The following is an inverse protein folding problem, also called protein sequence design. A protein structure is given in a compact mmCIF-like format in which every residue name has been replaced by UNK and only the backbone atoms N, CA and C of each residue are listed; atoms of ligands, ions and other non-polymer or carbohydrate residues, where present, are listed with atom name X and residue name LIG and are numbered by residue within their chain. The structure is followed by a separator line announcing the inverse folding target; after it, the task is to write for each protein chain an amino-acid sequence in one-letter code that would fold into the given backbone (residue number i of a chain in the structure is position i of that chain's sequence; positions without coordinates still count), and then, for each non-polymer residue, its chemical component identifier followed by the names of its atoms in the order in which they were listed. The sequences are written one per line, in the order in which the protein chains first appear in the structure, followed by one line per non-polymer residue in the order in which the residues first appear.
data_IF_336601407076
#
_entry.id   IF_336601407076
#
_cell.length_a   1.000
_cell.length_b   1.000
_cell.length_c   1.000
_cell.angle_alpha   90.00
_cell.angle_beta   90.00
_cell.angle_gamma   90.00
#
_symmetry.space_group_name_H-M   'P 1'
#
loop_
_entity.id
_entity.type
_entity.pdbx_description
1 polymer ?
#
# COMPACT_ATOMS: atom_id res chain seq x y z
N UNK A 1 2.98 -13.52 20.61
CA UNK A 1 4.09 -13.97 20.28
C UNK A 1 4.88 -15.35 20.63
N UNK A 2 4.51 -15.78 21.61
CA UNK A 2 5.63 -16.74 22.16
C UNK A 2 4.71 -17.93 21.12
N UNK A 3 3.34 -18.06 21.55
CA UNK A 3 2.66 -18.93 20.22
C UNK A 3 3.02 -18.90 18.76
N UNK A 4 3.30 -17.83 18.16
CA UNK A 4 3.56 -17.29 17.10
C UNK A 4 5.02 -18.16 16.50
N UNK A 5 5.77 -18.26 17.50
CA UNK A 5 7.40 -18.76 17.48
C UNK A 5 7.38 -19.75 17.49
N UNK A 6 6.42 -20.49 18.11
CA UNK A 6 6.30 -21.96 18.34
C UNK A 6 5.73 -22.08 16.94
N UNK A 7 4.71 -21.74 16.20
CA UNK A 7 4.33 -22.26 15.00
C UNK A 7 5.26 -21.83 13.74
N UNK A 8 6.14 -21.03 14.11
CA UNK A 8 7.44 -20.88 12.47
C UNK A 8 8.61 -21.88 13.12
N UNK A 9 8.47 -22.49 14.12
CA UNK A 9 9.85 -23.72 14.42
C UNK A 9 10.43 -23.35 14.61
N UNK A 10 10.70 -22.07 15.78
CA UNK A 10 11.37 -22.21 16.91
C UNK A 10 11.96 -22.57 17.73
N UNK A 11 13.03 -23.00 18.16
CA UNK A 11 13.22 -23.90 19.61
C UNK A 11 12.60 -23.49 20.39
N UNK A 12 11.37 -24.68 20.47
CA UNK A 12 10.34 -24.33 21.70
C UNK A 12 11.42 -24.36 23.15
N UNK A 13 12.04 -24.39 23.56
CA UNK A 13 12.91 -24.54 25.06
C UNK A 13 13.40 -23.11 25.22
N UNK A 14 13.88 -22.59 24.21
CA UNK A 14 14.32 -21.14 24.24
C UNK A 14 12.65 -20.11 24.44
N UNK A 15 11.95 -20.61 23.37
CA UNK A 15 10.41 -19.42 23.20
C UNK A 15 10.11 -20.05 24.99
N UNK A 16 10.12 -20.74 25.32
CA UNK A 16 9.45 -21.11 26.60
C UNK A 16 10.15 -20.02 27.54
N UNK A 17 11.59 -20.33 27.92
CA UNK A 17 11.81 -19.60 28.64
C UNK A 17 12.19 -18.13 28.47
N UNK A 18 12.29 -17.27 27.36
CA UNK A 18 12.23 -16.23 26.67
C UNK A 18 10.56 -15.90 27.54
N UNK A 19 9.63 -16.26 26.74
CA UNK A 19 8.38 -15.70 27.23
C UNK A 19 8.39 -15.77 28.35
N UNK A 20 8.73 -16.86 29.43
CA UNK A 20 8.37 -16.87 30.98
C UNK A 20 9.36 -15.75 31.82
N UNK A 21 10.75 -15.23 31.09
CA UNK A 21 11.89 -14.35 31.41
C UNK A 21 10.70 -13.18 31.27
N UNK A 22 10.37 -12.61 29.91
CA UNK A 22 9.34 -11.64 29.82
C UNK A 22 8.37 -11.61 30.53
N UNK A 23 7.29 -12.14 30.83
CA UNK A 23 6.58 -12.01 32.05
C UNK A 23 7.04 -11.44 33.51
N UNK A 24 8.16 -12.74 34.08
CA UNK A 24 8.70 -11.88 35.28
C UNK A 24 9.38 -10.94 35.36
N UNK A 25 9.73 -10.04 34.47
CA UNK A 25 10.71 -8.54 33.76
C UNK A 25 9.38 -7.48 34.01
N UNK A 26 7.96 -7.88 33.89
CA UNK A 26 7.21 -6.91 34.44
C UNK A 26 6.28 -6.65 35.41
N UNK A 27 6.32 -5.93 36.14
CA UNK A 27 5.56 -5.99 37.43
C UNK A 27 4.57 -6.69 37.50
N UNK A 28 3.68 -6.34 36.15
CA UNK A 28 2.16 -6.00 35.75
C UNK A 28 1.76 -7.93 35.60
N UNK A 29 2.79 -8.41 34.90
CA UNK A 29 2.74 -10.01 34.43
C UNK A 29 3.34 -10.67 35.30
N UNK A 30 4.29 -10.67 36.32
CA UNK A 30 4.89 -11.37 37.13
C UNK A 30 4.39 -12.17 37.70
N UNK A 31 2.98 -12.05 38.13
CA UNK A 31 2.35 -13.18 38.87
C UNK A 31 1.69 -14.02 37.56
N UNK A 32 1.52 -13.80 36.11
CA UNK A 32 1.59 -15.09 35.86
C UNK A 32 2.73 -15.65 34.90
N UNK A 33 3.18 -15.44 35.24
CA UNK A 33 4.44 -16.10 34.68
C UNK A 33 4.25 -17.73 34.83
N UNK A 34 3.79 -18.32 35.86
CA UNK A 34 3.46 -19.61 35.83
C UNK A 34 2.58 -19.94 35.01
N UNK A 35 1.53 -19.38 34.92
CA UNK A 35 0.20 -19.78 33.95
C UNK A 35 0.60 -19.58 32.29
N UNK A 36 1.33 -18.87 32.22
CA UNK A 36 2.90 -18.72 30.93
C UNK A 36 3.60 -19.95 30.34
N UNK A 37 3.52 -20.11 31.34
CA UNK A 37 4.72 -21.22 31.42
C UNK A 37 3.91 -22.78 31.15
N UNK A 38 2.79 -23.06 31.83
CA UNK A 38 1.90 -23.82 32.00
C UNK A 38 1.39 -24.09 30.40
N UNK A 39 0.70 -22.61 30.09
CA UNK A 39 0.24 -22.93 28.36
C UNK A 39 0.72 -22.94 27.73
N UNK A 40 2.09 -22.61 27.50
CA UNK A 40 2.97 -23.10 26.20
C UNK A 40 3.57 -24.48 26.45
N UNK A 41 3.49 -25.16 27.54
CA UNK A 41 3.71 -26.34 27.52
C UNK A 41 2.71 -26.81 27.41
N UNK A 42 1.79 -26.84 28.18
CA UNK A 42 0.56 -27.54 26.93
C UNK A 42 0.18 -27.40 25.78
N UNK A 43 0.13 -25.90 25.26
CA UNK A 43 0.39 -26.05 23.94
C UNK A 43 1.60 -26.87 23.11
N UNK A 44 2.56 -27.06 23.70
CA UNK A 44 3.60 -27.87 22.86
C UNK A 44 3.04 -29.32 22.75
N UNK A 45 2.61 -29.86 24.06
CA UNK A 45 2.14 -31.27 24.44
C UNK A 45 1.02 -31.54 23.61
N UNK A 46 0.03 -30.39 23.19
CA UNK A 46 -0.91 -31.01 22.67
C UNK A 46 -1.06 -30.39 21.25
N UNK A 47 -0.30 -29.64 20.59
CA UNK A 47 -0.02 -28.98 18.80
C UNK A 47 -0.79 -29.55 18.41
N UNK A 48 -0.73 -31.45 18.01
CA UNK A 48 -1.39 -31.88 17.22
C UNK A 48 -2.88 -31.75 17.27
N UNK A 49 -3.30 -32.08 18.50
CA UNK A 49 -5.02 -32.09 18.73
C UNK A 49 -5.47 -30.20 18.51
N UNK A 50 -4.72 -29.89 18.95
CA UNK A 50 -5.40 -28.07 18.95
C UNK A 50 -5.40 -27.48 17.32
N UNK A 51 -4.23 -28.24 16.99
CA UNK A 51 -3.91 -27.66 15.12
C UNK A 51 -5.50 -28.20 14.76
N UNK A 52 -5.58 -29.47 14.50
CA UNK A 52 -6.61 -30.45 14.40
C UNK A 52 -7.75 -30.01 14.55
N UNK A 53 -7.93 -29.46 15.77
CA UNK A 53 -9.76 -29.05 16.27
C UNK A 53 -9.97 -27.62 15.88
N UNK A 54 -8.79 -26.71 15.53
CA UNK A 54 -9.10 -24.99 15.00
C UNK A 54 -8.69 -24.85 13.67
N UNK A 55 -8.21 -26.04 13.26
CA UNK A 55 -7.76 -25.59 11.33
C UNK A 55 -9.40 -25.85 10.50
N UNK A 56 -10.22 -26.37 11.04
CA UNK A 56 -11.73 -26.30 10.55
C UNK A 56 -12.03 -24.60 10.45
N UNK A 57 -12.06 -24.11 11.24
CA UNK A 57 -11.98 -22.46 11.64
C UNK A 57 -11.53 -21.98 10.76
N UNK A 58 -12.38 -21.22 9.97
CA UNK A 58 -11.60 -20.38 8.46
C UNK A 58 -11.04 -19.51 9.37
N UNK A 59 -11.20 -18.44 10.55
CA UNK A 59 -10.85 -17.44 10.76
C UNK A 59 -9.93 -17.50 11.25
N UNK A 60 -9.32 -18.83 12.00
CA UNK A 60 -8.19 -19.37 12.80
C UNK A 60 -6.99 -19.70 11.50
N UNK A 61 -7.55 -20.61 10.77
CA UNK A 61 -6.60 -20.82 9.45
C UNK A 61 -6.43 -20.20 8.87
N UNK A 62 -6.99 -18.61 8.62
CA UNK A 62 -6.33 -17.38 7.60
C UNK A 62 -5.93 -16.15 8.70
N UNK A 63 -5.83 -15.97 10.04
CA UNK A 63 -5.05 -15.43 11.01
C UNK A 63 -6.02 -13.80 11.42
N UNK A 64 -7.35 -14.19 10.53
CA UNK A 64 -8.33 -13.01 10.73
C UNK A 64 -9.39 -13.37 11.09
N UNK A 65 -9.78 -11.78 11.96
CA UNK A 65 -10.67 -11.66 12.44
C UNK A 65 -12.70 -12.14 12.06
N UNK A 66 -12.92 -12.98 12.07
CA UNK A 66 -14.67 -13.27 11.82
C UNK A 66 -14.96 -12.33 10.93
N UNK A 67 -15.15 -11.29 11.25
CA UNK A 67 -16.32 -10.48 10.43
C UNK A 67 -15.13 -9.48 9.10
N UNK A 68 -13.41 -9.33 9.04
CA UNK A 68 -13.08 -9.31 8.07
C UNK A 68 -13.06 -10.54 7.10
N UNK A 69 -12.89 -11.11 7.53
CA UNK A 69 -13.10 -12.89 6.64
C UNK A 69 -14.46 -12.93 5.93
N UNK A 70 -15.81 -12.43 6.51
CA UNK A 70 -16.90 -12.37 6.27
C UNK A 70 -17.14 -11.65 4.81
N UNK A 71 -16.17 -10.18 5.47
CA UNK A 71 -16.23 -9.26 4.59
C UNK A 71 -15.79 -9.36 2.78
N UNK A 72 -14.42 -9.61 3.18
CA UNK A 72 -13.57 -10.59 2.13
C UNK A 72 -14.84 -11.83 1.11
N UNK A 73 -15.13 -12.54 1.72
CA UNK A 73 -15.70 -13.68 1.74
C UNK A 73 -17.09 -12.79 0.73
N UNK A 74 -18.16 -11.49 1.30
CA UNK A 74 -18.90 -11.11 0.47
C UNK A 74 -18.54 -10.17 -0.87
N UNK A 75 -17.14 -9.66 -0.22
CA UNK A 75 -17.13 -8.79 -1.67
C UNK A 75 -16.74 -9.81 -2.93
N UNK A 76 -15.78 -10.93 -2.54
CA UNK A 76 -14.71 -11.64 -3.66
C UNK A 76 -15.29 -12.98 -3.24
N UNK A 77 -16.49 -13.34 -3.75
CA UNK A 77 -16.95 -14.91 -3.72
C UNK A 77 -16.25 -16.11 -4.09
N UNK A 78 -14.99 -15.46 -4.85
CA UNK A 78 -14.68 -16.42 -6.08
C UNK A 78 -13.33 -16.91 -5.35
N UNK A 79 -12.63 -15.85 -5.14
CA UNK A 79 -11.29 -15.06 -4.96
C UNK A 79 -10.52 -15.11 -3.32
N UNK A 80 -11.61 -15.35 -2.74
CA UNK A 80 -11.40 -14.43 -0.90
C UNK A 80 -10.26 -15.66 -0.50
N UNK A 81 -10.07 -16.80 -0.78
CA UNK A 81 -9.06 -18.13 -0.82
C UNK A 81 -7.65 -17.55 -1.23
N UNK A 82 -7.55 -17.26 -2.29
CA UNK A 82 -6.15 -16.80 -2.65
C UNK A 82 -6.13 -15.66 -1.88
N UNK A 83 -6.88 -14.38 -2.01
CA UNK A 83 -6.56 -13.31 -1.28
C UNK A 83 -6.25 -12.94 0.51
N UNK A 84 -6.87 -14.43 0.87
CA UNK A 84 -6.65 -14.16 2.41
C UNK A 84 -5.09 -14.97 2.55
N UNK A 85 -4.76 -16.18 1.54
CA UNK A 85 -3.59 -16.99 1.22
C UNK A 85 -2.22 -15.86 1.04
N UNK A 86 -2.62 -15.12 0.01
CA UNK A 86 -1.62 -14.59 0.02
C UNK A 86 -1.40 -12.95 0.73
N UNK A 87 -2.12 -12.65 1.70
CA UNK A 87 -2.12 -11.29 2.54
C UNK A 87 -1.59 -12.23 4.06
N UNK A 88 -0.90 -13.68 3.71
CA UNK A 88 -0.91 -14.25 4.97
C UNK A 88 0.91 -14.83 4.13
N UNK A 89 1.32 -14.32 3.05
CA UNK A 89 2.50 -14.63 3.12
C UNK A 89 3.85 -13.48 3.18
N UNK A 90 5.27 -14.18 3.36
CA UNK A 90 6.00 -13.04 3.57
C UNK A 90 5.51 -12.05 1.70
N UNK A 91 5.87 -10.43 2.30
CA UNK A 91 5.86 -9.50 1.32
C UNK A 91 7.15 -9.63 1.09
N UNK A 92 7.03 -10.07 -0.80
CA UNK A 92 8.61 -9.57 -1.10
C UNK A 92 9.18 -8.06 -1.07
N UNK A 93 10.37 -7.78 -0.70
CA UNK A 93 11.35 -6.69 -0.83
C UNK A 93 11.10 -6.25 -2.77
N UNK A 94 10.25 -5.44 -2.92
CA UNK A 94 9.68 -4.45 -4.30
C UNK A 94 10.42 -3.69 -4.26
N UNK A 95 11.09 -2.91 -5.58
CA UNK A 95 11.79 -2.42 -5.90
C UNK A 95 10.98 -1.19 -7.10
N UNK A 96 10.78 -0.12 -6.93
CA UNK A 96 10.56 0.67 -8.25
C UNK A 96 12.18 1.18 -8.80
N UNK A 97 12.42 1.20 -9.94
CA UNK A 97 13.50 1.62 -10.34
C UNK A 97 13.41 3.10 -10.94
N UNK A 98 14.29 3.83 -10.47
CA UNK A 98 14.49 5.18 -11.17
C UNK A 98 15.31 5.38 -12.48
N UNK A 99 14.17 5.83 -13.30
CA UNK A 99 14.17 5.62 -14.94
C UNK A 99 15.12 6.56 -15.37
N UNK A 100 14.98 8.08 -14.82
CA UNK A 100 15.67 8.83 -14.85
C UNK A 100 17.03 8.84 -14.80
N UNK A 101 17.45 7.69 -13.95
CA UNK A 101 19.29 7.58 -13.58
C UNK A 101 19.57 5.91 -14.43
N UNK A 102 18.95 4.96 -14.35
CA UNK A 102 19.01 3.46 -14.59
C UNK A 102 18.01 2.64 -15.38
N UNK A 103 18.28 1.97 -16.55
CA UNK A 103 17.23 1.28 -16.99
C UNK A 103 17.34 -0.06 -16.13
N UNK A 104 15.51 -0.88 -16.09
CA UNK A 104 15.67 -2.04 -15.15
C UNK A 104 16.73 -3.11 -15.44
N UNK A 105 17.13 -3.31 -17.20
CA UNK A 105 17.97 -4.55 -17.37
C UNK A 105 18.99 -3.81 -16.37
N UNK A 106 20.06 -2.87 -16.59
CA UNK A 106 20.91 -2.45 -16.06
C UNK A 106 20.80 -2.55 -14.84
N UNK A 107 20.08 -1.99 -14.15
CA UNK A 107 19.33 -2.36 -12.16
C UNK A 107 19.74 -3.82 -11.89
N UNK A 108 19.24 -4.49 -12.92
CA UNK A 108 19.25 -6.67 -12.45
C UNK A 108 20.50 -6.76 -12.22
N UNK A 109 21.12 -6.04 -13.88
CA UNK A 109 22.77 -6.86 -13.67
C UNK A 109 23.84 -6.25 -12.90
N UNK A 110 22.95 -5.22 -12.28
CA UNK A 110 23.64 -4.30 -11.03
C UNK A 110 23.59 -4.95 -9.51
N UNK A 111 22.76 -6.16 -10.00
CA UNK A 111 21.96 -6.26 -8.43
C UNK A 111 22.21 -7.81 -8.01
N UNK A 112 22.30 -8.46 -9.69
CA UNK A 112 22.97 -9.71 -9.56
C UNK A 112 24.73 -9.82 -9.14
N UNK A 113 25.17 -8.73 -9.46
CA UNK A 113 26.69 -8.78 -9.80
C UNK A 113 26.83 -8.61 -8.03
N UNK A 114 26.03 -8.05 -7.22
CA UNK A 114 26.18 -7.84 -5.78
C UNK A 114 25.36 -9.32 -4.96
N UNK A 115 25.06 -10.52 -5.89
CA UNK A 115 24.61 -11.56 -5.15
C UNK A 115 23.39 -11.45 -4.69
N UNK A 116 22.69 -10.74 -5.63
CA UNK A 116 21.00 -10.56 -5.49
C UNK A 116 20.11 -11.59 -6.54
N UNK A 117 19.49 -12.43 -6.25
CA UNK A 117 18.49 -12.84 -7.43
C UNK A 117 17.47 -12.00 -7.64
N UNK A 118 17.63 -11.71 -8.84
CA UNK A 118 16.56 -9.88 -8.95
C UNK A 118 15.55 -10.53 -10.20
N UNK A 119 14.50 -10.00 -10.40
CA UNK A 119 13.41 -10.16 -11.19
C UNK A 119 12.81 -9.02 -11.32
N UNK A 120 12.09 -8.90 -13.10
CA UNK A 120 11.43 -7.84 -12.88
C UNK A 120 9.96 -8.71 -12.57
N UNK A 121 9.08 -7.52 -12.44
CA UNK A 121 7.24 -7.79 -11.92
C UNK A 121 6.86 -6.89 -12.72
N UNK A 122 7.27 -5.76 -13.03
CA UNK A 122 6.22 -5.15 -13.33
C UNK A 122 6.97 -3.78 -14.30
N UNK A 123 6.29 -2.58 -15.15
CA UNK A 123 7.51 -1.83 -15.94
C UNK A 123 8.73 -1.03 -15.02
N UNK A 124 8.79 -1.29 -14.05
CA UNK A 124 9.62 -0.32 -13.19
C UNK A 124 10.02 -1.17 -11.64
N UNK A 125 9.03 -2.01 -11.76
CA UNK A 125 9.21 -3.01 -10.40
C UNK A 125 10.35 -4.36 -10.90
N UNK A 126 10.99 -4.39 -9.53
CA UNK A 126 11.49 -5.73 -9.45
C UNK A 126 12.05 -5.91 -8.45
N UNK A 127 11.87 -7.35 -7.61
CA UNK A 127 11.85 -7.75 -6.29
C UNK A 127 13.44 -8.79 -6.14
N UNK A 128 13.61 -8.05 -5.32
CA UNK A 128 15.27 -8.90 -4.55
C UNK A 128 14.88 -9.29 -3.96
N UNK A 129 15.34 -10.69 -3.95
CA UNK A 129 15.95 -11.98 -3.02
C UNK A 129 17.15 -12.45 -2.78
N UNK A 130 17.83 -12.41 -1.69
CA UNK A 130 16.96 -12.47 -0.46
C UNK A 130 16.44 -11.17 0.14
N UNK A 131 15.55 -11.03 1.19
CA UNK A 131 15.01 -9.37 1.15
C UNK A 131 16.13 -8.92 2.17
N UNK A 132 16.17 -7.70 2.03
CA UNK A 132 17.52 -7.08 2.97
C UNK A 132 17.24 -5.90 3.51
N UNK A 133 18.10 -5.16 4.70
CA UNK A 133 17.98 -3.79 4.96
C UNK A 133 18.29 -3.04 4.30
N UNK A 134 17.38 -1.64 4.33
CA UNK A 134 17.50 -0.64 2.91
C UNK A 134 19.24 -0.24 2.70
N UNK A 135 19.64 -0.08 3.37
CA UNK A 135 21.33 0.25 3.68
C UNK A 135 21.83 -0.86 2.58
N UNK A 136 21.65 -2.49 2.66
CA UNK A 136 22.18 -3.61 1.65
C UNK A 136 21.62 -3.29 0.02
N UNK A 137 20.61 -2.15 0.06
CA UNK A 137 19.59 -2.55 -1.06
C UNK A 137 20.72 -2.04 -2.00
N UNK A 138 21.17 -2.43 -3.38
CA UNK A 138 21.84 -1.95 -4.64
C UNK A 138 21.36 -0.64 -4.91
N UNK A 139 21.85 0.35 -4.75
CA UNK A 139 21.94 1.52 -5.75
C UNK A 139 21.00 2.56 -4.85
N UNK A 140 20.31 2.08 -3.77
CA UNK A 140 19.14 2.63 -2.54
C UNK A 140 19.51 4.78 -2.42
N UNK A 141 21.45 4.39 -2.11
CA UNK A 141 21.48 5.88 -1.42
C UNK A 141 21.84 6.77 -2.47
N UNK A 142 21.93 6.28 -3.84
CA UNK A 142 22.82 6.75 -5.02
C UNK A 142 21.13 7.24 -5.92
N UNK A 143 19.82 6.88 -4.98
CA UNK A 143 18.96 7.09 -5.20
C UNK A 143 18.50 6.24 -7.17
N UNK A 144 18.84 4.96 -7.16
CA UNK A 144 18.95 4.33 -8.53
C UNK A 144 17.75 3.61 -8.05
N UNK A 145 16.64 3.25 -6.88
CA UNK A 145 15.54 3.18 -6.65
C UNK A 145 14.83 3.27 -5.21
N UNK A 146 13.32 2.74 -5.16
CA UNK A 146 12.95 3.15 -4.04
C UNK A 146 12.36 1.82 -3.58
N UNK A 147 11.98 1.54 -2.64
CA UNK A 147 11.45 0.51 -1.99
C UNK A 147 9.82 0.75 -2.00
N UNK A 148 9.34 0.26 -2.77
CA UNK A 148 7.44 0.91 -2.79
C UNK A 148 6.72 -0.82 -3.79
N UNK A 149 6.23 -1.16 -3.50
CA UNK A 149 4.77 -1.93 -3.93
C UNK A 149 4.97 -1.94 -5.48
N UNK A 150 4.55 -3.01 -6.19
CA UNK A 150 4.89 -2.67 -7.57
C UNK A 150 3.25 -2.29 -8.12
N UNK A 151 1.89 -2.94 -7.31
CA UNK A 151 0.78 -2.17 -7.50
C UNK A 151 0.44 -0.47 -7.38
N UNK A 152 1.73 -0.24 -6.70
CA UNK A 152 1.86 1.52 -6.31
C UNK A 152 2.33 2.47 -7.45
N UNK A 153 2.68 1.88 -8.31
CA UNK A 153 3.80 2.17 -9.47
C UNK A 153 3.29 2.47 -10.41
N UNK A 154 2.11 2.49 -10.43
CA UNK A 154 0.98 2.57 -11.76
C UNK A 154 0.85 4.34 -11.99
N UNK A 155 1.62 5.16 -10.91
CA UNK A 155 0.37 6.24 -11.21
C UNK A 155 1.24 7.43 -12.07
N UNK A 156 2.02 7.71 -12.56
CA UNK A 156 3.08 8.23 -13.79
C UNK A 156 1.99 7.46 -15.06
N UNK A 157 1.78 6.52 -15.29
CA UNK A 157 1.75 6.17 -16.39
C UNK A 157 -0.43 6.40 -16.57
N UNK A 158 -0.94 5.95 -15.48
CA UNK A 158 -2.37 6.54 -15.36
C UNK A 158 -2.59 8.21 -15.80
N UNK A 159 -1.63 8.54 -15.02
CA UNK A 159 -1.80 10.14 -15.41
C UNK A 159 -1.02 10.61 -16.67
N UNK A 160 -0.70 9.62 -17.28
CA UNK A 160 0.40 10.23 -18.66
C UNK A 160 1.06 11.64 -18.93
N UNK A 161 1.61 11.76 -17.54
CA UNK A 161 2.32 13.16 -17.81
C UNK A 161 3.75 13.27 -18.73
N UNK A 162 3.27 14.87 -19.41
CA UNK A 162 4.42 15.00 -20.34
C UNK A 162 5.61 15.88 -20.56
N UNK A 163 5.44 16.77 -18.85
CA UNK A 163 6.37 17.57 -18.55
C UNK A 163 5.45 19.31 -18.54
N UNK A 164 5.86 20.04 -17.90
CA UNK A 164 5.35 21.16 -18.02
C UNK A 164 4.34 21.07 -16.86
N UNK A 165 3.55 20.15 -16.85
CA UNK A 165 2.63 20.23 -15.98
C UNK A 165 2.56 20.67 -14.31
N UNK A 166 1.49 21.30 -14.04
CA UNK A 166 1.20 22.08 -12.31
C UNK A 166 -0.05 20.36 -11.95
N UNK A 167 0.99 19.49 -11.09
CA UNK A 167 0.52 18.53 -10.33
C UNK A 167 0.16 18.69 -8.41
N UNK A 168 -0.52 18.02 -8.35
CA UNK A 168 -1.10 18.07 -6.97
C UNK A 168 -1.10 16.47 -6.52
N UNK A 169 0.11 16.26 -5.47
CA UNK A 169 -0.65 15.03 -4.53
C UNK A 169 -1.03 15.73 -3.29
N UNK A 170 -2.00 15.16 -3.33
CA UNK A 170 -2.86 15.69 -1.97
C UNK A 170 -2.78 14.97 -1.00
N UNK A 171 -2.33 13.65 -0.82
CA UNK A 171 -2.56 13.42 0.61
C UNK A 171 -0.79 12.73 0.53
N UNK A 172 0.39 12.99 0.30
CA UNK A 172 1.46 13.06 -0.31
C UNK A 172 2.28 11.46 0.28
N UNK A 173 2.41 11.83 1.72
CA UNK A 173 3.20 11.30 2.46
C UNK A 173 2.99 9.79 2.31
N UNK A 174 4.29 8.85 2.33
CA UNK A 174 5.93 9.40 2.79
C UNK A 174 6.23 10.42 1.06
N UNK A 175 5.89 10.50 0.11
CA UNK A 175 6.20 10.43 -1.19
C UNK A 175 7.22 10.14 -1.93
N UNK A 176 6.74 8.48 -1.80
CA UNK A 176 6.71 7.66 -2.93
C UNK A 176 6.53 7.72 -4.58
N UNK A 177 4.92 8.40 -4.04
CA UNK A 177 4.09 8.67 -5.73
C UNK A 177 4.60 10.03 -6.23
N UNK A 178 4.89 11.18 -5.43
CA UNK A 178 5.39 12.12 -5.71
C UNK A 178 6.87 12.19 -6.30
N UNK A 179 7.67 11.55 -5.48
CA UNK A 179 9.21 10.83 -6.27
C UNK A 179 8.46 10.25 -7.85
N UNK A 180 7.61 9.44 -7.79
CA UNK A 180 7.41 8.63 -8.75
C UNK A 180 7.37 9.38 -10.48
N UNK A 181 6.26 10.18 -9.80
CA UNK A 181 5.74 11.62 -10.72
C UNK A 181 7.42 11.94 -11.25
N UNK A 182 7.82 12.80 -10.50
CA UNK A 182 8.63 13.63 -10.81
C UNK A 182 10.03 12.89 -11.51
N UNK A 183 10.09 12.05 -11.45
CA UNK A 183 11.19 10.88 -11.98
C UNK A 183 10.90 10.58 -13.52
N UNK A 184 9.33 10.21 -13.26
CA UNK A 184 8.89 10.00 -15.13
C UNK A 184 8.43 11.49 -15.99
N UNK A 185 8.55 12.62 -15.16
CA UNK A 185 8.67 13.60 -16.30
C UNK A 185 8.83 15.52 -15.58
N UNK A 186 9.26 15.93 -16.31
CA UNK A 186 9.60 17.80 -15.65
C UNK A 186 8.47 18.34 -15.25
N UNK A 187 8.14 18.20 -14.29
CA UNK A 187 6.81 18.77 -13.40
C UNK A 187 6.95 19.97 -12.56
N UNK A 188 5.99 20.70 -12.55
CA UNK A 188 5.84 21.33 -10.95
C UNK A 188 4.93 20.99 -10.30
N UNK A 189 5.57 20.35 -9.36
CA UNK A 189 4.38 19.30 -8.18
C UNK A 189 4.78 19.73 -6.66
N UNK A 190 3.17 19.99 -5.91
CA UNK A 190 2.79 20.43 -4.83
C UNK A 190 2.85 18.93 -4.38
N UNK A 191 3.20 18.84 -3.12
CA UNK A 191 2.87 17.22 -2.70
C UNK A 191 2.23 17.94 -1.08
N UNK A 192 0.96 17.74 -0.75
CA UNK A 192 0.08 18.12 0.44
C UNK A 192 -0.09 16.99 1.33
N UNK A 193 0.32 17.30 2.80
CA UNK A 193 -0.15 16.05 3.77
C UNK A 193 -0.29 17.12 4.82
N UNK A 194 -1.21 16.84 5.54
CA UNK A 194 -1.63 17.52 6.78
C UNK A 194 -0.83 17.27 8.46
N UNK A 195 -0.41 15.82 8.10
CA UNK A 195 0.56 15.76 9.67
C UNK A 195 1.81 16.49 9.22
N UNK A 196 2.39 17.30 9.97
CA UNK A 196 3.76 17.99 10.28
C UNK A 196 5.24 16.22 9.67
N UNK A 197 4.71 15.64 10.63
CA UNK A 197 5.55 14.73 11.32
C UNK A 197 5.76 13.30 9.75
N UNK A 198 4.63 13.72 8.99
CA UNK A 198 4.90 13.16 7.35
C UNK A 198 4.99 13.78 6.76
N UNK A 199 4.88 14.80 6.53
CA UNK A 199 5.27 16.03 5.84
C UNK A 199 6.98 16.03 6.11
N UNK A 200 7.51 15.99 6.42
CA UNK A 200 9.03 15.69 6.68
C UNK A 200 9.48 14.74 5.93
N UNK A 201 9.14 13.53 5.79
CA UNK A 201 9.29 12.57 5.23
C UNK A 201 9.10 12.60 3.43
N UNK A 202 8.24 13.53 3.38
CA UNK A 202 8.38 13.55 1.79
C UNK A 202 9.41 14.23 1.62
N UNK A 203 10.27 15.11 2.16
CA UNK A 203 11.49 16.63 1.90
C UNK A 203 12.69 15.09 1.81
N UNK A 204 12.53 13.96 3.14
CA UNK A 204 13.36 13.35 3.25
C UNK A 204 13.71 12.47 2.18
N UNK A 205 12.56 12.11 1.54
CA UNK A 205 12.15 11.00 0.32
C UNK A 205 12.90 11.77 -1.19
N UNK A 206 11.98 12.86 -1.30
CA UNK A 206 12.98 13.46 -2.45
C UNK A 206 14.21 14.18 -2.31
N UNK A 207 14.95 14.36 -1.04
CA UNK A 207 16.39 14.81 -1.03
C UNK A 207 17.24 13.23 -1.51
N UNK A 208 16.57 12.75 -0.98
CA UNK A 208 18.03 11.40 -1.12
C UNK A 208 17.67 11.06 -2.80
N UNK A 209 16.50 11.40 -3.33
CA UNK A 209 16.48 11.10 -4.93
C UNK A 209 16.93 12.34 -5.87
N UNK A 210 17.52 13.58 -4.99
CA UNK A 210 17.92 14.32 -5.54
C UNK A 210 16.84 15.10 -6.50
N UNK A 211 15.44 15.22 -6.05
CA UNK A 211 14.05 15.60 -6.36
C UNK A 211 13.50 17.13 -5.73
N UNK A 212 13.15 17.79 -6.15
CA UNK A 212 12.41 18.84 -5.73
C UNK A 212 10.81 18.95 -5.79
N UNK A 213 10.01 19.14 -5.00
CA UNK A 213 8.68 19.66 -4.84
C UNK A 213 8.40 20.48 -4.22
N UNK A 214 7.31 21.78 -4.18
CA UNK A 214 6.42 22.47 -3.29
C UNK A 214 6.47 21.02 -2.20
N UNK A 215 6.08 21.22 -0.93
CA UNK A 215 5.97 20.65 0.11
C UNK A 215 4.84 21.50 1.15
N UNK A 216 3.83 21.15 1.24
CA UNK A 216 2.45 21.94 1.84
C UNK A 216 2.22 21.12 2.82
N UNK A 217 2.41 21.60 4.43
CA UNK A 217 1.49 21.06 5.69
C UNK A 217 -0.08 21.92 5.18
N UNK A 218 -0.68 21.03 5.32
CA UNK A 218 -2.11 21.47 5.33
C UNK A 218 -3.20 20.61 5.10
N UNK A 219 -4.74 20.34 5.59
CA UNK A 219 -5.81 19.96 5.24
C UNK A 219 -6.00 19.57 3.41
N UNK A 220 -6.04 19.18 3.17
CA UNK A 220 -6.80 18.40 1.77
C UNK A 220 -8.47 18.95 1.42
N UNK A 221 -9.10 18.40 2.83
CA UNK A 221 -10.42 19.35 2.56
C UNK A 221 -10.62 20.62 2.75
N UNK A 222 -9.13 21.26 3.29
CA UNK A 222 -9.85 22.78 3.31
C UNK A 222 -9.53 23.41 1.35
N UNK A 223 -10.49 23.99 0.80
CA UNK A 223 -10.41 23.87 -0.52
C UNK A 223 -9.81 25.44 -0.89
N UNK A 224 -9.61 25.99 0.09
CA UNK A 224 -9.69 27.40 -0.03
C UNK A 224 -7.89 27.33 -0.01
N UNK A 225 -7.32 26.35 1.24
CA UNK A 225 -5.72 26.28 0.92
C UNK A 225 -5.28 25.27 -0.42
N UNK A 226 -6.02 24.67 -0.58
CA UNK A 226 -5.67 24.04 -2.23
C UNK A 226 -5.99 24.62 -3.18
N UNK A 227 -6.82 25.28 -3.01
CA UNK A 227 -6.52 26.79 -4.71
C UNK A 227 -5.78 27.78 -4.63
N UNK A 228 -5.10 28.29 -3.20
CA UNK A 228 -4.43 29.08 -3.16
C UNK A 228 -2.68 28.59 -4.01
N UNK A 229 -2.35 26.83 -3.83
CA UNK A 229 -1.70 26.30 -4.68
C UNK A 229 -1.80 26.33 -5.94
N UNK A 230 -2.87 26.46 -6.68
CA UNK A 230 -3.39 25.90 -8.10
C UNK A 230 -2.90 26.96 -9.23
N UNK A 231 -3.44 26.60 -10.06
CA UNK A 231 -4.45 25.66 -10.34
C UNK A 231 -3.71 25.27 -10.85
N UNK A 232 -3.91 23.12 -11.10
CA UNK A 232 -3.29 21.67 -11.33
C UNK A 232 -4.00 21.53 -12.70
N UNK A 233 -3.12 20.75 -13.23
CA UNK A 233 -3.45 20.16 -15.11
C UNK A 233 -3.67 19.05 -14.44
N UNK A 234 -3.52 18.42 -13.38
CA UNK A 234 -3.43 16.69 -12.60
C UNK A 234 -3.63 16.81 -11.18
N UNK A 235 -4.47 16.15 -10.70
CA UNK A 235 -4.52 15.99 -9.26
C UNK A 235 -4.65 14.12 -9.00
N UNK A 236 -3.80 14.12 -7.63
CA UNK A 236 -3.42 12.12 -7.46
C UNK A 236 -3.76 12.73 -5.79
N UNK A 237 -5.14 12.00 -5.93
CA UNK A 237 -5.83 11.44 -4.54
C UNK A 237 -5.37 10.08 -3.92
N UNK A 238 -4.71 10.24 -3.15
CA UNK A 238 -3.82 8.53 -2.84
C UNK A 238 -4.37 8.80 -0.74
N UNK A 239 -5.70 8.58 -1.16
CA UNK A 239 -6.67 8.87 0.02
C UNK A 239 -6.66 7.64 1.16
N UNK A 240 -6.47 8.81 2.18
CA UNK A 240 -6.16 7.95 3.61
C UNK A 240 -7.55 6.38 3.29
N UNK A 241 -7.26 5.16 4.08
CA UNK A 241 -8.07 3.91 3.42
C UNK A 241 -8.06 3.29 5.13
N UNK A 242 -8.82 2.24 4.50
CA UNK A 242 -8.16 0.91 5.88
C UNK A 242 -7.03 -0.17 5.07
N UNK A 243 -5.92 0.49 4.83
CA UNK A 243 -5.27 -0.27 3.90
C UNK A 243 -5.07 -1.82 3.80
N UNK A 244 -6.54 -2.53 3.30
CA UNK A 244 -7.00 -3.68 3.49
C UNK A 244 -6.00 -4.27 2.55
N UNK A 245 -5.81 -3.64 1.53
CA UNK A 245 -4.78 -4.19 0.39
C UNK A 245 -3.37 -4.83 0.80
N UNK A 246 -2.99 -4.10 1.41
CA UNK A 246 -1.30 -4.17 1.71
C UNK A 246 -1.09 -4.92 3.13
N UNK A 247 -2.10 -5.92 3.38
CA UNK A 247 -1.95 -6.47 5.02
C UNK A 247 -0.73 -7.59 5.21
N UNK A 248 -0.31 -8.12 3.62
CA UNK A 248 0.95 -8.70 4.12
C UNK A 248 2.59 -7.98 4.30
N UNK A 249 2.12 -6.80 4.27
CA UNK A 249 3.06 -5.94 4.69
C UNK A 249 2.95 -5.40 6.19
N UNK A 250 1.78 -5.26 6.76
CA UNK A 250 0.91 -4.54 7.67
C UNK A 250 0.21 -5.31 8.29
N UNK A 251 0.76 -6.68 8.96
CA UNK A 251 -0.21 -7.26 9.15
C UNK A 251 -1.10 -7.76 10.68
N UNK A 252 -0.80 -6.41 11.13
CA UNK A 252 -1.36 -5.94 12.69
C UNK A 252 -3.25 -5.01 11.95
N UNK A 253 -2.98 -4.71 10.77
CA UNK A 253 -4.10 -4.30 9.87
C UNK A 253 -5.50 -4.78 10.14
N UNK A 254 -5.33 -6.11 9.97
CA UNK A 254 -6.44 -6.84 10.26
C UNK A 254 -6.97 -7.11 11.68
N UNK A 255 -6.42 -6.38 12.77
CA UNK A 255 -6.30 -6.83 13.91
C UNK A 255 -6.65 -5.26 14.62
N UNK A 256 -6.20 -4.26 14.19
CA UNK A 256 -6.35 -2.92 14.66
C UNK A 256 -7.69 -2.44 14.13
N UNK A 257 -7.95 -2.52 12.86
CA UNK A 257 -8.92 -2.31 11.79
C UNK A 257 -10.50 -2.76 12.76
N UNK A 258 -11.67 -2.32 12.41
CA UNK A 258 -13.27 -2.34 13.32
C UNK A 258 -13.61 -2.30 11.59
N UNK A 259 -14.78 -3.16 11.77
CA UNK A 259 -15.78 -2.68 10.62
C UNK A 259 -16.35 -1.37 10.19
N UNK A 260 -16.67 -0.38 11.36
CA UNK A 260 -17.39 0.84 11.30
C UNK A 260 -16.09 1.89 10.85
N UNK A 261 -14.70 1.29 10.80
CA UNK A 261 -13.47 1.74 10.08
C UNK A 261 -13.64 2.47 8.73
N UNK A 262 -14.75 1.21 7.90
CA UNK A 262 -14.87 1.08 6.37
C UNK A 262 -15.54 2.07 5.85
N UNK A 263 -16.71 2.74 6.47
CA UNK A 263 -17.88 3.48 6.23
C UNK A 263 -17.07 4.77 6.74
N UNK A 264 -16.22 4.87 7.76
CA UNK A 264 -15.77 6.27 8.32
C UNK A 264 -14.59 7.26 7.47
N UNK A 265 -13.91 5.88 7.01
CA UNK A 265 -12.53 6.81 5.95
C UNK A 265 -13.04 6.81 4.59
N UNK A 266 -14.48 5.95 4.04
CA UNK A 266 -15.02 5.85 3.05
C UNK A 266 -15.75 7.43 2.80
N UNK A 267 -16.28 7.80 3.59
CA UNK A 267 -16.78 9.13 4.19
C UNK A 267 -15.80 10.11 4.13
N UNK A 268 -14.47 10.40 4.87
CA UNK A 268 -13.71 11.20 4.97
C UNK A 268 -13.19 11.10 3.36
N UNK A 269 -13.16 10.05 2.58
CA UNK A 269 -12.65 10.18 1.22
C UNK A 269 -13.58 10.74 0.23
N UNK A 270 -14.53 10.62 0.38
CA UNK A 270 -16.22 11.52 -0.20
C UNK A 270 -16.01 12.81 -0.36
N UNK A 271 -15.48 13.49 1.18
CA UNK A 271 -15.24 15.08 1.37
C UNK A 271 -13.54 15.36 0.94
N UNK A 272 -12.79 14.20 0.45
CA UNK A 272 -11.69 14.75 0.21
C UNK A 272 -11.97 14.99 -1.66
N UNK A 273 -12.37 13.78 -2.31
CA UNK A 273 -12.91 14.13 -3.44
C UNK A 273 -14.03 15.41 -3.72
N UNK A 274 -14.99 15.22 -2.98
CA UNK A 274 -15.53 16.89 -3.11
C UNK A 274 -14.61 17.90 -3.28
N UNK A 275 -13.68 18.14 -2.45
CA UNK A 275 -12.90 19.10 -1.93
C UNK A 275 -12.00 19.45 -3.23
N UNK A 276 -11.62 18.41 -3.90
CA UNK A 276 -10.52 18.57 -4.53
C UNK A 276 -10.53 18.81 -6.08
N UNK A 277 -12.41 17.96 -5.84
CA UNK A 277 -12.74 18.61 -7.24
C UNK A 277 -13.46 20.33 -8.00
N UNK A 278 -13.78 20.64 -6.77
CA UNK A 278 -13.90 22.26 -6.49
C UNK A 278 -12.72 22.92 -7.56
N UNK A 279 -11.72 22.79 -6.87
CA UNK A 279 -10.13 23.61 -7.56
C UNK A 279 -9.71 22.75 -8.31
N UNK A 280 -10.37 21.37 -9.57
CA UNK A 280 -9.53 20.57 -10.42
C UNK A 280 -10.06 21.49 -11.45
N UNK A 281 -9.44 22.22 -12.49
CA UNK A 281 -10.22 23.18 -13.57
C UNK A 281 -11.01 22.14 -14.83
N UNK A 282 -11.63 22.63 -15.56
CA UNK A 282 -12.03 22.00 -16.69
C UNK A 282 -11.38 21.06 -17.29
N UNK A 283 -11.98 20.02 -18.02
CA UNK A 283 -10.91 19.09 -19.10
C UNK A 283 -9.62 18.44 -18.32
N UNK A 284 -9.36 18.96 -17.45
CA UNK A 284 -8.46 18.19 -16.01
C UNK A 284 -8.58 17.42 -15.55
N UNK A 285 -7.60 16.31 -14.97
CA UNK A 285 -7.49 15.03 -14.79
C UNK A 285 -7.15 14.65 -13.15
N UNK A 286 -8.18 13.44 -12.29
CA UNK A 286 -8.09 13.01 -10.97
C UNK A 286 -7.80 11.84 -11.13
N UNK A 287 -6.97 11.62 -10.86
CA UNK A 287 -6.37 10.31 -10.30
C UNK A 287 -6.84 9.79 -8.89
N UNK A 288 -7.81 9.18 -8.44
CA UNK A 288 -7.78 8.60 -7.14
C UNK A 288 -7.11 7.32 -7.03
N UNK A 289 -6.64 7.23 -5.46
CA UNK A 289 -6.29 5.64 -5.20
C UNK A 289 -6.18 5.69 -3.80
N UNK A 290 -6.22 4.03 -3.74
CA UNK A 290 -6.48 3.54 -2.44
C UNK A 290 -6.03 2.36 -2.29
N UNK A 291 -5.12 1.82 -1.54
CA UNK A 291 -4.24 0.62 -0.85
C UNK A 291 -5.52 -0.62 -0.13
N UNK A 292 -6.68 -0.16 -0.69
CA UNK A 292 -8.03 -0.93 -0.26
C UNK A 292 -8.69 -1.77 -0.90
N UNK A 293 -8.98 -3.40 -0.59
CA UNK A 293 -9.81 -4.24 -1.73
C UNK A 293 -11.21 -4.16 -1.07
N UNK A 294 -11.95 -3.30 -0.10
CA UNK A 294 -13.22 -3.13 0.16
C UNK A 294 -13.96 -2.12 -0.87
N UNK A 295 -15.00 -2.78 -1.10
CA UNK A 295 -15.63 -1.67 -2.40
C UNK A 295 -16.11 -0.79 -2.16
N UNK A 296 -16.35 -0.31 -0.95
CA UNK A 296 -16.30 0.85 -0.43
C UNK A 296 -15.98 1.60 -0.48
N UNK A 297 -14.56 1.53 -0.39
CA UNK A 297 -13.33 3.29 -0.31
C UNK A 297 -12.81 2.73 -1.96
N UNK A 298 -13.43 1.69 -2.69
CA UNK A 298 -13.39 2.15 -4.28
C UNK A 298 -14.39 2.12 -5.35
N UNK A 299 -14.66 0.91 -6.11
CA UNK A 299 -15.98 0.99 -6.82
C UNK A 299 -17.18 1.92 -6.65
N UNK A 300 -17.61 1.80 -4.89
CA UNK A 300 -18.76 2.22 -4.59
C UNK A 300 -18.71 3.71 -4.37
N UNK A 301 -16.91 4.09 -4.10
CA UNK A 301 -16.63 5.54 -3.80
C UNK A 301 -17.56 6.18 -4.54
N UNK A 302 -16.66 5.59 -6.12
CA UNK A 302 -16.62 6.54 -7.27
C UNK A 302 -17.79 6.53 -7.79
N UNK A 303 -18.45 5.15 -7.83
CA UNK A 303 -19.98 5.11 -8.42
C UNK A 303 -21.01 6.05 -7.73
N UNK A 304 -20.63 6.52 -6.28
CA UNK A 304 -21.21 7.28 -5.46
C UNK A 304 -20.78 8.78 -6.19
N UNK A 305 -19.53 9.23 -6.01
CA UNK A 305 -18.77 10.61 -6.46
C UNK A 305 -19.65 10.52 -8.07
N UNK A 306 -19.69 9.82 -8.84
CA UNK A 306 -20.32 10.55 -10.12
C UNK A 306 -21.82 10.66 -9.89
N UNK A 307 -22.48 10.09 -9.14
CA UNK A 307 -23.83 10.02 -9.04
C UNK A 307 -24.22 11.49 -9.00
N UNK A 308 -22.89 11.97 -7.91
CA UNK A 308 -23.19 13.20 -7.36
C UNK A 308 -22.95 14.44 -7.78
N UNK A 309 -22.00 14.12 -8.93
CA UNK A 309 -21.01 14.92 -9.59
C UNK A 309 -20.96 15.25 -10.85
N UNK A 310 -22.13 15.45 -11.51
CA UNK A 310 -22.54 15.13 -13.15
C UNK A 310 -21.22 15.62 -14.27
N UNK A 311 -20.52 16.94 -13.49
CA UNK A 311 -19.73 16.52 -14.21
C UNK A 311 -18.05 16.45 -14.40
N UNK A 312 -18.13 15.16 -13.82
CA UNK A 312 -16.92 14.17 -13.38
C UNK A 312 -17.54 13.24 -14.45
N UNK A 313 -16.71 12.68 -15.25
CA UNK A 313 -16.68 11.49 -15.95
C UNK A 313 -15.55 10.63 -15.80
N UNK A 314 -15.62 9.35 -15.82
CA UNK A 314 -14.24 8.26 -16.37
C UNK A 314 -13.76 8.50 -17.11
N UNK A 315 -12.23 8.60 -17.17
CA UNK A 315 -11.64 8.83 -18.26
C UNK A 315 -10.74 7.07 -18.06
N UNK A 316 -10.50 6.43 -19.38
CA UNK A 316 -9.88 5.52 -19.46
C UNK A 316 -8.56 5.35 -19.10
N UNK A 317 -8.02 4.42 -18.55
CA UNK A 317 -6.85 4.44 -17.86
C UNK A 317 -5.86 3.98 -19.40
N UNK A 318 -4.59 4.79 -19.49
CA UNK A 318 -3.85 4.20 -20.37
C UNK A 318 -3.50 2.99 -19.98
N UNK A 319 -3.81 2.18 -21.81
CA UNK A 319 -3.29 0.83 -21.32
C UNK A 319 -4.25 -0.10 -21.27
N UNK A 320 -5.51 -0.11 -20.69
CA UNK A 320 -6.60 -0.42 -20.09
C UNK A 320 -7.96 -0.32 -21.08
N UNK A 321 -9.03 -1.02 -20.83
CA UNK A 321 -10.20 -0.77 -21.54
C UNK A 321 -11.25 -0.11 -20.89
N UNK A 322 -10.83 0.26 -19.91
CA UNK A 322 -11.52 1.10 -18.18
C UNK A 322 -11.06 2.25 -17.42
N UNK A 323 -12.04 2.47 -17.43
CA UNK A 323 -11.35 3.83 -15.79
C UNK A 323 -11.33 3.79 -14.81
N UNK A 324 -11.55 2.52 -14.25
CA UNK A 324 -10.70 1.75 -13.10
C UNK A 324 -9.99 0.41 -13.28
N UNK A 325 -9.11 0.20 -12.18
CA UNK A 325 -8.74 -0.45 -11.93
C UNK A 325 -8.66 -1.37 -10.82
N UNK A 326 -8.82 -2.74 -10.24
CA UNK A 326 -8.87 -3.04 -9.30
C UNK A 326 -7.79 -4.41 -8.90
N UNK A 327 -6.68 -3.98 -8.49
CA UNK A 327 -5.66 -5.02 -8.29
C UNK A 327 -6.26 -5.57 -7.29
N UNK A 328 -5.83 -6.82 -6.75
CA UNK A 328 -5.99 -7.98 -5.76
C UNK A 328 -4.83 -8.59 -4.73
N UNK A 329 -4.30 -8.61 -4.06
CA UNK A 329 -3.08 -9.03 -3.61
C UNK A 329 -2.91 -10.44 -4.70
N UNK A 330 -1.58 -10.63 -5.18
CA UNK A 330 -1.39 -11.71 -6.00
C UNK A 330 0.76 -12.39 -6.49
N UNK A 331 0.74 -12.87 -6.41
CA UNK A 331 2.05 -13.53 -6.72
C UNK A 331 2.71 -14.26 -7.82
N UNK A 332 2.09 -13.90 -8.51
CA UNK A 332 2.53 -14.69 -9.74
C UNK A 332 4.15 -15.02 -10.40
N UNK A 333 4.48 -15.68 -11.01
CA UNK A 333 6.11 -16.20 -11.23
C UNK A 333 6.84 -15.51 -11.78
N UNK A 334 5.32 -15.09 -13.09
CA UNK A 334 6.16 -14.62 -14.41
C UNK A 334 5.60 -13.09 -14.77
N UNK A 335 6.26 -12.06 -14.95
CA UNK A 335 5.31 -10.75 -15.89
C UNK A 335 5.17 -11.12 -17.58
N UNK A 336 4.31 -10.56 -17.92
CA UNK A 336 4.01 -10.59 -19.31
C UNK A 336 4.45 -9.49 -20.39
N UNK A 337 5.13 -8.94 -19.75
CA UNK A 337 5.70 -7.16 -20.59
C UNK A 337 4.15 -6.28 -20.39
N UNK A 338 3.24 -6.76 -19.87
CA UNK A 338 2.51 -5.56 -19.78
C UNK A 338 2.18 -4.41 -18.93
N UNK A 339 1.22 -3.38 -18.56
CA UNK A 339 1.12 -2.55 -17.55
C UNK A 339 0.96 -3.08 -16.16
N UNK A 340 0.11 -4.34 -16.50
CA UNK A 340 -0.13 -5.00 -15.04
C UNK A 340 1.28 -5.62 -14.05
N UNK A 341 1.24 -5.13 -12.84
CA UNK A 341 2.78 -6.27 -12.40
C UNK A 341 1.91 -7.65 -12.19
N UNK A 342 3.15 -8.67 -12.16
CA UNK A 342 3.00 -9.75 -11.72
C UNK A 342 2.55 -10.35 -10.09
N UNK A 343 3.39 -9.12 -9.11
CA UNK A 343 3.66 -9.57 -7.80
C UNK A 343 3.35 -8.21 -7.57
N UNK A 344 2.27 -8.06 -6.71
CA UNK A 344 1.70 -6.66 -6.13
C UNK A 344 0.94 -7.16 -4.72
N UNK A 345 0.24 -5.56 -4.07
CA UNK A 345 -0.57 -5.86 -2.85
C UNK A 345 -1.86 -5.23 -3.54
N UNK A 346 -3.09 -5.06 -2.99
CA UNK A 346 -3.87 -4.54 -3.23
C UNK A 346 -4.46 -3.43 -3.37
N UNK A 347 -4.30 -2.44 -4.40
CA UNK A 347 -5.22 -1.30 -4.80
C UNK A 347 -6.57 -1.15 -5.46
N UNK A 348 -6.49 -0.15 -5.67
CA UNK A 348 -7.60 0.39 -6.27
C UNK A 348 -7.80 2.00 -7.21
N UNK A 349 -7.55 2.12 -8.70
CA UNK A 349 -7.50 3.32 -9.16
C UNK A 349 -8.46 3.84 -10.00
N UNK A 350 -9.04 4.74 -9.38
CA UNK A 350 -10.25 5.55 -10.73
C UNK A 350 -9.29 6.70 -11.26
N UNK A 351 -9.29 6.72 -12.99
CA UNK A 351 -9.33 7.85 -13.51
C UNK A 351 -10.84 8.98 -14.11
N UNK A 352 -10.24 10.31 -13.38
CA UNK A 352 -12.16 11.18 -13.73
C UNK A 352 -11.43 12.35 -14.25
N UNK A 353 -11.66 12.94 -15.48
CA UNK A 353 -11.99 14.09 -16.02
C UNK A 353 -13.16 15.18 -15.68
N UNK A 354 -12.99 16.24 -15.50
CA UNK A 354 -13.65 17.43 -15.22
C UNK A 354 -14.66 18.00 -16.43
N UNK A 355 -15.70 17.41 -17.07
CA UNK A 355 -16.27 17.85 -18.46
C UNK A 355 -16.32 19.56 -17.73
N UNK A 356 -16.59 20.45 -18.79
CA UNK A 356 -17.60 21.72 -18.98
C UNK A 356 -18.81 21.42 -18.44
N UNK A 357 -19.44 22.63 -17.64
CA UNK A 357 -20.97 22.34 -16.67
C UNK A 357 -21.83 22.60 -17.78
#
# INVERSE_FOLDING_TARGET
MALALLLSNEDPHTVVNEAVKAAKASPETARAAGFVNALLRNYMRNRGHITKSYSAILSVRYGVPGWWLARVRKAYPDQWREILTVQNTHAPLTLRVNQAKISVENYLEMARKEGFDARQVGPWAVVLEPACPVNKIPGFDQGLCSVQDAGCQLVSQFLGLKGGERVLDACAAPGGKSAQMLESADIDLTAMEIDPKRATRITETLDRLGLKAKVVQGDATDFLLVRQQGPFDAIVLDAPCTASGIVRRHPDIVWLRRPADIEKLAQQQAKLLDSIWWVLPEGKSLLYIVCSIFPEEGPEQIKNFLARTPNAKLKTLPGLDSGMLRLLPTEKSEYDGGIIPSVHDGFFYALLTKEAA
#
